data_IF_676629344954
#
_entry.id   IF_676629344954
#
_cell.length_a   1.000
_cell.length_b   1.000
_cell.length_c   1.000
_cell.angle_alpha   90.00
_cell.angle_beta   90.00
_cell.angle_gamma   90.00
#
_symmetry.space_group_name_H-M   'P 1'
#
loop_
_entity.id
_entity.type
_entity.pdbx_description
1 polymer ?
#
# COMPACT_ATOMS: atom_id res chain seq x y z
N UNK A 1 -17.74 -24.58 6.71
CA UNK A 1 -17.74 -25.75 7.48
C UNK A 1 -16.24 -26.41 7.49
N UNK A 2 -15.50 -26.08 8.26
CA UNK A 2 -14.00 -26.85 8.18
C UNK A 2 -13.59 -27.74 9.27
N UNK A 3 -12.97 -29.16 9.26
CA UNK A 3 -13.42 -30.28 10.31
C UNK A 3 -12.03 -29.42 11.96
N UNK A 4 -12.87 -29.93 12.75
CA UNK A 4 -12.36 -29.23 13.59
C UNK A 4 -10.54 -29.83 13.93
N UNK A 5 -10.34 -30.84 13.66
CA UNK A 5 -9.00 -32.19 13.54
C UNK A 5 -7.80 -31.12 12.74
N UNK A 6 -8.05 -30.25 11.81
CA UNK A 6 -7.49 -28.88 10.98
C UNK A 6 -6.87 -28.14 11.95
N UNK A 7 -7.62 -28.10 13.12
CA UNK A 7 -6.73 -26.65 13.66
C UNK A 7 -6.08 -27.16 14.85
N UNK A 8 -5.03 -26.00 15.43
CA UNK A 8 -4.22 -26.36 16.60
C UNK A 8 -5.36 -25.73 17.67
N UNK A 9 -5.02 -26.86 18.86
CA UNK A 9 -6.26 -26.05 19.99
C UNK A 9 -6.04 -24.84 20.54
N UNK A 10 -5.06 -24.19 20.71
CA UNK A 10 -4.54 -22.97 20.94
C UNK A 10 -5.11 -21.88 19.62
N UNK A 11 -5.51 -22.21 18.27
CA UNK A 11 -6.20 -21.54 17.72
C UNK A 11 -7.73 -21.85 17.44
N UNK A 12 -8.10 -22.51 18.02
CA UNK A 12 -9.62 -22.86 17.78
C UNK A 12 -10.07 -22.32 18.95
N UNK A 13 -9.61 -22.07 20.37
CA UNK A 13 -9.79 -21.25 21.87
C UNK A 13 -9.90 -19.53 21.33
N UNK A 14 -8.80 -19.06 20.59
CA UNK A 14 -8.69 -18.06 20.07
C UNK A 14 -9.78 -17.90 18.87
N UNK A 15 -9.87 -17.96 17.78
CA UNK A 15 -11.02 -18.26 16.89
C UNK A 15 -12.77 -18.08 18.10
N UNK A 16 -12.83 -18.87 18.97
CA UNK A 16 -13.95 -19.22 19.31
C UNK A 16 -14.45 -17.79 20.61
N UNK A 17 -13.09 -17.41 21.28
CA UNK A 17 -13.25 -16.43 22.08
C UNK A 17 -13.44 -15.03 21.11
N UNK A 18 -12.34 -14.65 20.33
CA UNK A 18 -12.54 -13.26 19.82
C UNK A 18 -13.26 -12.93 18.69
N UNK A 19 -13.59 -14.50 17.69
CA UNK A 19 -14.51 -14.53 16.65
C UNK A 19 -15.96 -14.98 16.52
N UNK A 20 -16.39 -15.40 18.04
CA UNK A 20 -17.27 -16.43 18.49
C UNK A 20 -18.92 -16.19 17.89
N UNK A 21 -19.06 -14.55 17.06
CA UNK A 21 -20.10 -13.81 16.57
C UNK A 21 -19.80 -14.36 14.99
N UNK A 22 -18.83 -14.95 14.46
CA UNK A 22 -19.03 -15.34 13.32
C UNK A 22 -18.30 -17.00 13.41
N UNK A 23 -17.84 -17.48 14.08
CA UNK A 23 -17.27 -18.52 14.34
C UNK A 23 -17.93 -19.16 15.39
N UNK A 24 -18.50 -20.71 14.83
CA UNK A 24 -18.77 -21.49 16.22
C UNK A 24 -18.52 -23.02 15.95
N UNK A 25 -18.50 -23.45 17.06
CA UNK A 25 -18.20 -25.28 16.95
C UNK A 25 -19.41 -25.90 16.82
N UNK A 26 -19.66 -26.89 15.82
CA UNK A 26 -20.77 -28.00 15.84
C UNK A 26 -20.27 -29.02 15.63
N UNK A 27 -20.49 -30.15 16.36
CA UNK A 27 -20.15 -31.47 16.52
C UNK A 27 -18.49 -31.87 16.26
N UNK A 28 -18.03 -32.22 14.92
CA UNK A 28 -16.83 -32.11 14.63
C UNK A 28 -16.21 -30.99 13.91
N UNK A 29 -17.10 -29.98 13.83
CA UNK A 29 -16.41 -29.17 12.48
C UNK A 29 -16.47 -27.35 13.18
N UNK A 30 -15.82 -26.86 13.25
CA UNK A 30 -15.65 -24.75 12.87
C UNK A 30 -16.59 -24.47 11.78
N UNK A 31 -17.57 -23.97 12.11
CA UNK A 31 -18.59 -23.43 11.01
C UNK A 31 -18.02 -21.62 11.10
N UNK A 32 -18.12 -21.44 10.02
CA UNK A 32 -17.17 -19.91 9.53
C UNK A 32 -18.53 -19.25 9.07
N UNK A 33 -19.27 -18.12 9.53
CA UNK A 33 -20.46 -17.51 8.83
C UNK A 33 -19.60 -16.45 8.11
N UNK A 34 -18.35 -16.16 7.87
CA UNK A 34 -17.88 -15.24 7.17
C UNK A 34 -16.10 -16.07 7.21
N UNK A 35 -15.78 -15.51 5.87
CA UNK A 35 -13.97 -16.41 6.21
C UNK A 35 -14.15 -15.62 4.82
N UNK A 36 -12.83 -14.80 5.12
CA UNK A 36 -12.07 -14.45 3.99
C UNK A 36 -10.98 -15.17 3.65
N UNK A 37 -10.35 -15.72 2.12
CA UNK A 37 -9.39 -16.44 1.59
C UNK A 37 -8.89 -15.44 0.59
N UNK A 38 -7.56 -15.29 0.89
CA UNK A 38 -6.26 -14.78 0.24
C UNK A 38 -5.27 -15.47 0.04
N UNK A 39 -4.59 -14.98 -1.13
CA UNK A 39 -3.04 -15.77 -1.38
C UNK A 39 -2.34 -15.22 -0.31
N UNK A 40 -1.11 -16.31 0.22
CA UNK A 40 -0.48 -16.06 1.54
C UNK A 40 0.84 -14.99 1.39
N UNK A 41 1.21 -13.96 1.81
CA UNK A 41 1.52 -13.34 1.71
C UNK A 41 2.98 -13.09 2.67
N UNK A 42 3.74 -12.51 3.06
CA UNK A 42 4.91 -12.20 4.22
C UNK A 42 4.29 -10.69 4.33
N UNK A 43 3.70 -10.15 5.68
CA UNK A 43 3.82 -8.49 5.81
C UNK A 43 4.84 -8.03 5.78
N UNK A 44 5.21 -7.04 5.21
CA UNK A 44 6.68 -6.59 4.42
C UNK A 44 7.58 -6.05 5.90
N UNK A 45 6.81 -5.74 7.12
CA UNK A 45 8.09 -5.29 8.05
C UNK A 45 8.70 -7.00 8.06
N UNK A 46 7.85 -7.92 8.66
CA UNK A 46 8.79 -9.43 8.93
C UNK A 46 9.42 -9.44 7.67
N UNK A 47 8.93 -9.80 6.27
CA UNK A 47 9.88 -10.02 5.52
C UNK A 47 11.13 -9.35 5.21
N UNK A 48 11.25 -8.50 5.43
CA UNK A 48 12.53 -7.16 5.25
C UNK A 48 13.75 -7.33 6.68
N UNK A 49 12.71 -8.19 7.90
CA UNK A 49 14.00 -9.04 8.58
C UNK A 49 15.14 -10.05 8.56
N UNK A 50 14.52 -10.50 7.36
CA UNK A 50 15.23 -11.33 7.03
C UNK A 50 15.53 -12.00 5.50
N UNK A 51 15.10 -11.02 4.90
CA UNK A 51 15.45 -10.56 3.57
C UNK A 51 17.01 -10.79 3.06
N UNK A 52 17.60 -11.28 1.53
CA UNK A 52 18.30 -10.53 1.31
C UNK A 52 18.37 -9.29 0.92
N UNK A 53 19.72 -8.58 1.04
CA UNK A 53 19.90 -6.79 0.58
C UNK A 53 19.03 -6.82 -0.84
N UNK A 54 19.29 -7.97 -1.83
CA UNK A 54 18.56 -7.75 -3.27
C UNK A 54 17.27 -7.88 -2.92
N UNK A 55 16.55 -8.70 -2.64
CA UNK A 55 15.04 -8.51 -2.16
C UNK A 55 14.55 -7.52 -1.52
N UNK A 56 14.91 -6.87 -0.50
CA UNK A 56 14.71 -5.99 0.21
C UNK A 56 14.59 -4.68 -0.60
N UNK A 57 15.73 -4.82 -1.19
CA UNK A 57 15.40 -3.70 -2.37
C UNK A 57 14.42 -3.70 -3.05
N UNK A 58 14.44 -4.81 -3.85
CA UNK A 58 13.25 -5.07 -4.67
C UNK A 58 11.66 -5.04 -4.29
N UNK A 59 11.71 -5.36 -3.09
CA UNK A 59 10.25 -5.53 -2.13
C UNK A 59 9.70 -3.83 -1.88
N UNK A 60 10.74 -3.06 -1.39
CA UNK A 60 10.56 -1.55 -1.47
C UNK A 60 10.29 -0.78 -2.46
N UNK A 61 11.12 -1.22 -3.71
CA UNK A 61 10.55 -0.47 -4.90
C UNK A 61 9.35 -1.02 -5.62
N UNK A 62 8.80 -2.45 -5.20
CA UNK A 62 7.58 -2.62 -5.37
C UNK A 62 6.46 -2.38 -4.64
N UNK A 63 7.05 -2.10 -3.11
CA UNK A 63 6.03 -0.99 -2.59
C UNK A 63 5.55 0.24 -3.15
N UNK A 64 6.49 1.05 -3.58
CA UNK A 64 6.45 2.37 -4.36
C UNK A 64 5.38 2.64 -5.58
N UNK A 65 5.35 0.93 -6.25
CA UNK A 65 5.14 0.71 -7.76
C UNK A 65 3.05 0.31 -6.79
N UNK A 66 3.14 0.08 -5.89
CA UNK A 66 2.01 -0.93 -5.56
C UNK A 66 0.90 0.29 -5.05
N UNK A 67 1.48 1.36 -4.43
CA UNK A 67 1.32 2.77 -3.88
C UNK A 67 0.95 3.60 -4.95
N UNK A 68 1.65 3.33 -6.31
CA UNK A 68 0.82 3.87 -7.65
C UNK A 68 -0.09 3.58 -8.20
N UNK A 69 0.19 2.34 -8.44
CA UNK A 69 -1.03 1.46 -9.19
C UNK A 69 -2.52 1.92 -8.20
N UNK A 70 -2.10 1.58 -7.20
CA UNK A 70 -3.84 1.88 -6.48
C UNK A 70 -3.66 3.50 -6.37
N UNK A 71 -3.13 4.36 -6.06
CA UNK A 71 -3.57 5.39 -6.49
C UNK A 71 -4.28 5.59 -7.81
N UNK A 72 -3.33 5.22 -9.08
CA UNK A 72 -4.23 5.57 -10.43
C UNK A 72 -5.45 4.89 -10.60
N UNK A 73 -5.21 3.49 -9.69
CA UNK A 73 -7.04 2.95 -9.66
C UNK A 73 -8.22 3.93 -8.42
N UNK A 74 -7.89 4.54 -8.21
CA UNK A 74 -8.91 5.60 -6.96
C UNK A 74 -9.23 5.24 -5.81
N UNK A 75 -7.69 4.13 -5.46
CA UNK A 75 -7.67 3.11 -4.35
C UNK A 75 -6.80 4.11 -3.56
N UNK A 76 -6.80 4.89 -2.01
CA UNK A 76 -6.45 5.34 -1.41
C UNK A 76 -6.13 4.44 0.28
N UNK A 77 -5.33 4.04 0.55
CA UNK A 77 -5.05 3.36 1.92
C UNK A 77 -4.44 4.70 2.98
N UNK A 78 -5.15 5.07 4.14
CA UNK A 78 -5.10 6.33 4.59
C UNK A 78 -4.11 5.72 5.86
N UNK A 79 -3.95 4.90 6.16
CA UNK A 79 -2.95 4.34 6.74
C UNK A 79 -1.87 3.41 6.24
N UNK A 80 -1.01 4.75 5.55
CA UNK A 80 0.22 3.55 5.08
C UNK A 80 1.44 3.46 5.44
N UNK A 81 0.66 2.24 6.41
CA UNK A 81 2.20 1.65 7.23
C UNK A 81 2.58 0.37 6.65
N UNK A 82 3.48 0.27 6.21
CA UNK A 82 4.15 -0.95 5.72
C UNK A 82 3.60 -2.80 6.37
N UNK A 83 3.18 -2.57 7.31
CA UNK A 83 2.23 -3.26 8.05
C UNK A 83 1.10 -3.83 7.29
N UNK A 84 0.66 -2.84 6.36
CA UNK A 84 -0.79 -3.35 5.53
C UNK A 84 -0.29 -3.79 4.45
N UNK A 85 1.09 -3.68 4.09
CA UNK A 85 1.69 -4.32 2.35
C UNK A 85 2.45 -6.02 2.86
N UNK A 86 1.66 -7.21 1.87
CA UNK A 86 2.13 -8.40 1.84
C UNK A 86 3.20 -8.28 0.52
N UNK A 87 4.23 -9.02 0.21
CA UNK A 87 4.99 -9.32 0.00
C UNK A 87 4.97 -11.16 -0.59
N UNK A 88 4.50 -10.99 -1.70
CA UNK A 88 4.60 -12.53 -2.27
C UNK A 88 5.81 -13.22 -2.51
N UNK A 89 5.73 -14.74 -3.03
CA UNK A 89 6.80 -15.47 -3.14
C UNK A 89 7.80 -14.65 -4.34
N UNK A 90 7.24 -13.65 -5.12
CA UNK A 90 8.04 -13.14 -6.90
C UNK A 90 8.07 -12.05 -5.97
N UNK A 91 8.44 -11.53 -5.30
CA UNK A 91 8.56 -10.23 -4.72
C UNK A 91 7.49 -9.11 -5.08
N UNK A 92 6.58 -9.04 -5.68
CA UNK A 92 5.41 -8.05 -5.52
C UNK A 92 4.68 -8.19 -4.37
N UNK A 93 4.37 -6.80 -4.11
CA UNK A 93 3.96 -6.21 -2.84
C UNK A 93 2.41 -5.73 -3.60
N UNK A 94 1.27 -6.54 -2.23
CA UNK A 94 -0.04 -5.94 -2.31
C UNK A 94 -0.38 -5.37 -0.80
N UNK A 95 -1.08 -4.38 -1.05
CA UNK A 95 -2.26 -3.99 -0.02
C UNK A 95 -3.43 -5.16 0.02
N UNK A 96 -2.97 -5.48 1.18
CA UNK A 96 -3.74 -6.40 1.98
C UNK A 96 -4.93 -6.45 3.22
N UNK A 97 -4.42 -5.18 3.82
CA UNK A 97 -5.65 -4.39 4.65
C UNK A 97 -6.77 -3.52 3.95
N UNK A 98 -7.82 -3.46 4.16
CA UNK A 98 -8.60 -2.60 3.27
C UNK A 98 -9.32 -1.86 4.40
N UNK A 99 -9.56 -1.89 5.74
CA UNK A 99 -10.64 -1.45 6.72
C UNK A 99 -10.24 0.38 6.56
N UNK A 100 -8.99 0.90 6.09
CA UNK A 100 -8.75 2.01 6.07
C UNK A 100 -8.64 2.61 4.54
N UNK A 101 -8.99 2.06 3.03
CA UNK A 101 -9.47 2.16 2.02
C UNK A 101 -10.29 3.80 1.20
N UNK A 102 -9.77 4.59 0.98
CA UNK A 102 -11.21 5.26 0.62
C UNK A 102 -10.71 5.88 -0.73
N UNK A 103 -12.00 6.25 -1.33
CA UNK A 103 -11.30 6.72 -2.66
C UNK A 103 -10.27 7.91 -3.05
N UNK A 104 -9.54 7.73 -3.93
CA UNK A 104 -8.19 8.79 -3.80
C UNK A 104 -8.80 10.17 -4.23
N UNK A 105 -10.29 10.42 -5.18
CA UNK A 105 -10.53 11.53 -5.59
C UNK A 105 -11.19 12.22 -4.25
N UNK A 106 -11.25 11.55 -3.26
CA UNK A 106 -12.39 11.97 -1.62
C UNK A 106 -10.96 12.71 -0.67
N UNK A 107 -9.68 12.45 -0.65
CA UNK A 107 -8.62 12.89 -0.12
C UNK A 107 -8.69 13.67 -0.17
N UNK A 108 -8.28 14.68 0.93
CA UNK A 108 -7.78 16.44 1.26
C UNK A 108 -6.18 16.14 1.12
N UNK A 109 -5.54 16.90 -0.17
CA UNK A 109 -4.17 16.70 -0.14
C UNK A 109 -3.78 18.25 0.26
N UNK A 110 -2.37 18.28 1.20
CA UNK A 110 -2.35 19.14 1.85
C UNK A 110 -0.67 19.01 1.78
N UNK A 111 0.06 20.48 2.75
CA UNK A 111 1.29 19.93 2.89
C UNK A 111 1.52 20.92 4.31
N UNK A 112 2.78 21.17 4.58
CA UNK A 112 3.33 21.59 5.91
C UNK A 112 4.63 22.09 5.20
N UNK A 113 5.27 21.92 3.96
CA UNK A 113 6.77 22.06 3.60
C UNK A 113 6.98 23.52 3.56
N UNK A 114 5.53 24.50 3.66
CA UNK A 114 5.50 26.04 3.84
C UNK A 114 5.73 26.56 5.43
N UNK A 115 5.84 25.15 6.85
CA UNK A 115 5.74 25.75 8.17
C UNK A 115 6.73 25.41 8.65
N UNK A 116 7.21 25.65 9.79
CA UNK A 116 8.59 25.29 10.50
C UNK A 116 8.01 24.81 11.92
N UNK A 117 9.45 23.84 12.56
CA UNK A 117 9.02 23.24 13.69
C UNK A 117 9.04 24.49 15.14
N UNK A 118 7.50 24.43 15.61
CA UNK A 118 7.86 26.45 17.18
C UNK A 118 6.93 26.76 16.17
N UNK A 119 5.96 26.85 14.86
CA UNK A 119 5.45 27.77 14.61
C UNK A 119 4.15 27.40 15.17
N UNK A 120 3.64 28.51 16.23
CA UNK A 120 2.28 28.41 16.92
C UNK A 120 0.82 28.76 16.56
N UNK A 121 1.04 28.50 14.89
CA UNK A 121 -0.48 28.61 13.95
C UNK A 121 -0.86 27.69 13.76
N UNK A 122 -2.14 27.23 14.04
CA UNK A 122 -2.61 25.68 13.43
C UNK A 122 -2.90 26.20 12.28
N UNK A 123 -2.75 24.92 11.40
CA UNK A 123 -2.81 25.31 9.75
C UNK A 123 -4.30 25.17 9.65
N UNK A 124 -4.77 25.65 8.39
CA UNK A 124 -6.85 25.54 8.52
C UNK A 124 -7.00 24.79 7.93
N UNK A 125 -5.89 23.32 7.15
CA UNK A 125 -6.65 22.39 7.09
C UNK A 125 -6.93 21.21 8.18
N UNK A 126 -6.00 21.77 9.41
CA UNK A 126 -6.55 21.46 11.03
C UNK A 126 -8.04 20.64 11.23
N UNK A 127 -9.06 22.02 10.87
CA UNK A 127 -10.56 22.12 10.87
C UNK A 127 -10.90 21.33 10.18
N UNK A 128 -10.71 20.45 8.78
CA UNK A 128 -11.13 20.27 7.55
C UNK A 128 -11.58 18.60 8.16
N UNK A 129 -13.13 18.81 7.70
CA UNK A 129 -13.71 17.37 7.48
C UNK A 129 -12.79 16.58 6.93
N UNK A 130 -12.82 14.87 6.94
CA UNK A 130 -12.33 14.14 6.44
C UNK A 130 -10.99 13.54 6.62
N UNK A 131 -10.43 13.05 5.74
CA UNK A 131 -8.95 12.95 5.78
C UNK A 131 -8.58 13.79 5.07
N UNK A 132 -7.43 14.58 6.17
CA UNK A 132 -6.18 14.88 5.11
C UNK A 132 -4.73 14.10 5.09
N UNK A 133 -4.03 14.38 4.06
CA UNK A 133 -3.26 13.50 3.88
C UNK A 133 -2.25 14.27 3.21
N UNK A 134 -1.06 14.53 4.18
CA UNK A 134 0.45 15.09 3.78
C UNK A 134 1.64 14.05 3.17
N UNK A 135 1.53 14.22 1.36
CA UNK A 135 2.44 13.51 0.93
C UNK A 135 3.69 13.34 1.29
N UNK A 136 4.90 14.30 1.94
CA UNK A 136 5.64 14.38 2.83
C UNK A 136 6.10 13.54 3.86
N UNK A 137 5.18 13.04 4.76
CA UNK A 137 4.91 12.17 5.61
C UNK A 137 5.13 10.89 4.84
N UNK A 138 4.79 10.52 3.58
CA UNK A 138 5.06 8.83 3.23
C UNK A 138 6.11 8.21 3.83
N UNK A 139 7.08 8.52 3.42
CA UNK A 139 7.79 7.77 3.65
C UNK A 139 8.24 7.38 5.49
N UNK A 140 8.12 8.05 6.15
CA UNK A 140 8.29 8.16 7.20
C UNK A 140 6.87 7.27 7.94
N UNK A 141 5.60 7.43 7.39
CA UNK A 141 4.34 6.95 7.78
C UNK A 141 4.17 5.59 7.15
N UNK A 142 5.26 5.09 6.29
CA UNK A 142 5.66 3.39 5.60
C UNK A 142 6.63 2.79 7.05
N UNK A 143 7.33 3.32 8.09
CA UNK A 143 8.14 2.86 9.14
C UNK A 143 8.82 1.74 8.74
N UNK A 144 9.28 1.85 7.60
CA UNK A 144 10.47 0.55 7.34
C UNK A 144 11.92 1.37 7.80
N UNK A 145 12.12 -0.29 8.59
CA UNK A 145 13.25 0.63 9.42
C UNK A 145 14.94 0.68 9.01
N UNK A 146 15.25 0.31 7.89
CA UNK A 146 15.98 0.46 7.46
C UNK A 146 16.31 1.66 7.00
N UNK A 147 17.02 2.42 7.16
CA UNK A 147 17.71 3.30 6.78
C UNK A 147 17.99 4.07 5.38
N UNK A 148 18.58 2.69 4.85
CA UNK A 148 19.60 2.22 3.17
C UNK A 148 17.86 2.23 2.41
N UNK A 149 17.47 1.56 2.83
CA UNK A 149 16.07 1.20 2.43
C UNK A 149 14.84 2.24 1.87
N UNK A 150 15.24 3.60 3.11
CA UNK A 150 13.79 4.55 3.19
C UNK A 150 14.47 5.33 2.11
N UNK A 151 16.46 5.46 2.10
CA UNK A 151 16.81 6.36 0.91
C UNK A 151 16.50 5.74 -0.27
N UNK A 152 16.50 4.47 -0.67
CA UNK A 152 16.11 3.95 -1.71
C UNK A 152 15.07 4.51 -2.29
N UNK A 153 14.02 3.65 -1.26
CA UNK A 153 12.37 4.49 -1.45
C UNK A 153 12.29 5.68 -2.20
N UNK A 154 12.79 7.00 -1.19
CA UNK A 154 13.04 8.13 -1.52
C UNK A 154 13.44 8.29 -3.11
N UNK A 155 14.84 7.62 -3.20
CA UNK A 155 15.22 7.74 -4.97
C UNK A 155 14.76 7.58 -5.62
N UNK A 156 14.07 5.93 -5.72
CA UNK A 156 13.24 5.16 -7.00
C UNK A 156 11.15 6.33 -6.84
N UNK A 157 10.52 6.46 -5.95
CA UNK A 157 9.46 6.90 -5.60
C UNK A 157 9.10 8.57 -4.49
N UNK A 158 10.51 9.62 -4.91
CA UNK A 158 10.89 10.47 -4.12
C UNK A 158 9.16 11.70 -4.67
N UNK A 159 8.29 11.29 -6.28
CA UNK A 159 7.30 12.14 -6.42
C UNK A 159 6.28 11.55 -5.38
N UNK A 160 6.27 10.96 -5.29
CA UNK A 160 5.24 10.10 -3.96
C UNK A 160 4.74 11.00 -2.73
N UNK A 161 6.23 11.45 -2.50
CA UNK A 161 5.92 12.70 -1.25
C UNK A 161 5.79 14.31 -1.79
N UNK A 162 5.45 14.50 -3.11
CA UNK A 162 4.80 15.64 -3.68
C UNK A 162 3.49 15.93 -3.57
N UNK A 163 3.02 16.78 -3.50
CA UNK A 163 1.47 17.52 -3.65
C UNK A 163 1.38 16.90 -5.20
N UNK A 164 2.02 17.48 -6.23
CA UNK A 164 2.14 17.71 -7.72
C UNK A 164 1.45 16.31 -8.02
N UNK A 165 2.12 15.06 -7.74
CA UNK A 165 1.81 13.78 -7.83
C UNK A 165 0.49 13.03 -7.65
N UNK A 166 0.13 14.00 -6.32
CA UNK A 166 -1.05 13.08 -5.87
C UNK A 166 -2.40 14.20 -6.63
N UNK A 167 -2.35 15.29 -6.69
CA UNK A 167 -3.04 16.62 -6.70
C UNK A 167 -3.28 16.15 -8.82
N UNK A 168 -2.23 15.41 -9.30
CA UNK A 168 -2.38 15.49 -10.66
C UNK A 168 -3.00 14.17 -11.11
N UNK A 169 -2.84 13.18 -10.20
CA UNK A 169 -3.59 11.64 -10.14
C UNK A 169 -5.31 12.10 -9.95
N UNK A 170 -5.11 12.59 -9.16
CA UNK A 170 -6.59 13.44 -8.73
C UNK A 170 -7.42 13.75 -9.86
N UNK A 171 -6.72 14.77 -10.65
CA UNK A 171 -6.89 15.34 -11.65
C UNK A 171 -7.29 14.62 -12.97
N UNK A 172 -6.46 13.53 -13.20
CA UNK A 172 -6.40 12.86 -13.84
C UNK A 172 -7.84 11.83 -13.79
N UNK A 173 -8.06 11.48 -12.81
CA UNK A 173 -9.64 10.91 -12.42
C UNK A 173 -10.27 11.33 -12.54
N UNK A 174 -10.54 12.60 -11.78
CA UNK A 174 -12.11 13.33 -12.16
C UNK A 174 -12.23 13.83 -13.60
N UNK A 175 -11.32 13.61 -14.38
CA UNK A 175 -11.40 13.96 -15.75
C UNK A 175 -11.91 12.62 -16.95
N UNK A 176 -11.90 11.45 -15.59
CA UNK A 176 -12.35 10.19 -16.09
C UNK A 176 -11.36 9.31 -17.38
N UNK A 177 -10.01 9.89 -16.90
CA UNK A 177 -8.83 9.80 -17.29
C UNK A 177 -8.56 8.47 -17.00
N UNK A 178 -7.55 7.39 -17.63
CA UNK A 178 -6.93 5.47 -16.59
C UNK A 178 -5.64 6.43 -16.22
N UNK A 179 -4.98 6.92 -14.86
CA UNK A 179 -3.44 6.66 -14.87
C UNK A 179 -3.08 5.59 -15.71
N UNK A 180 -1.74 5.37 -15.90
CA UNK A 180 -1.36 4.43 -16.15
C UNK A 180 -0.29 3.73 -14.93
N UNK A 181 -0.54 2.35 -15.37
CA UNK A 181 -0.29 1.49 -14.44
C UNK A 181 1.10 0.89 -14.68
N UNK A 182 1.93 0.50 -13.33
CA UNK A 182 3.41 -0.18 -13.66
C UNK A 182 3.61 -1.73 -13.27
N UNK A 183 3.23 -2.71 -14.46
CA UNK A 183 3.04 -3.78 -13.93
C UNK A 183 4.48 -4.55 -13.94
N UNK A 184 5.39 -4.27 -14.69
CA UNK A 184 7.03 -4.86 -14.93
C UNK A 184 8.08 -4.08 -15.23
N UNK A 185 8.60 -3.76 -14.94
CA UNK A 185 9.77 -2.97 -14.72
C UNK A 185 10.32 -2.62 -15.89
N UNK A 186 10.81 -1.60 -15.81
CA UNK A 186 10.68 -0.37 -17.34
C UNK A 186 11.68 -0.74 -18.39
N UNK A 187 12.66 -1.31 -17.91
CA UNK A 187 14.12 -2.08 -18.42
C UNK A 187 13.13 -3.26 -19.51
N UNK A 188 12.21 -3.96 -18.95
CA UNK A 188 11.50 -5.00 -19.65
C UNK A 188 10.57 -4.66 -20.69
N UNK A 189 10.54 -2.98 -20.97
CA UNK A 189 9.52 -2.39 -21.61
C UNK A 189 9.92 -2.48 -23.32
N UNK A 190 9.39 -3.23 -24.32
CA UNK A 190 9.41 -2.85 -25.57
C UNK A 190 9.63 -1.35 -26.25
N UNK A 191 10.96 -0.89 -26.65
CA UNK A 191 10.91 0.14 -27.14
C UNK A 191 10.32 0.17 -28.36
N UNK A 192 9.91 0.95 -29.18
CA UNK A 192 9.07 1.49 -30.51
C UNK A 192 10.61 1.40 -30.79
N UNK A 193 10.58 0.87 -32.29
CA UNK A 193 12.11 0.72 -33.31
C UNK A 193 11.27 2.10 -33.73
N UNK A 194 12.19 2.98 -33.60
CA UNK A 194 12.07 4.41 -34.35
C UNK A 194 12.25 4.25 -35.99
N UNK A 195 10.94 4.08 -36.88
CA UNK A 195 11.13 3.94 -38.29
C UNK A 195 11.44 5.36 -38.66
N UNK A 196 13.03 5.10 -38.98
CA UNK A 196 13.16 6.33 -40.15
C UNK A 196 12.55 6.62 -41.51
N UNK A 197 11.55 7.11 -41.38
CA UNK A 197 10.94 8.16 -42.08
C UNK A 197 12.26 9.01 -42.66
N UNK A 198 12.40 9.03 -42.69
CA UNK A 198 13.15 10.35 -43.84
C UNK A 198 14.60 9.68 -44.68
N UNK A 199 14.22 9.03 -45.71
CA UNK A 199 14.74 9.07 -47.15
C UNK A 199 13.88 9.02 -47.97
N UNK A 200 13.62 9.76 -48.47
CA UNK A 200 13.20 9.92 -49.85
C UNK A 200 13.67 11.96 -50.34
#
# INVERSE_FOLDING_TARGET
RLDKGWFAPALMEELLEFAGETVTEQGGYLVFKHLIVQTKMIPLPVFLETASPRDARTAVINLGHCIRNNAAANIFNKDLDGRNYGVSRFLKVYLFDYDAVEPLTDIKIRTNQDRFDGEEDVPDWFFEEGYVFLPEETDVGLRIPDRALQDIFREEHGELMTLDYWEGVQRALKKGLVPRLRVYPDETRLRERRTDASRA
#
